data_IF_228567900436
#
_entry.id   IF_228567900436
#
_cell.length_a   1.000
_cell.length_b   1.000
_cell.length_c   1.000
_cell.angle_alpha   90.00
_cell.angle_beta   90.00
_cell.angle_gamma   90.00
#
_symmetry.space_group_name_H-M   'P 1'
#
loop_
_entity.id
_entity.type
_entity.pdbx_description
1 polymer ?
#
# COMPACT_ATOMS: atom_id res chain seq x y z
N UNK A 1 -4.33 49.83 -42.38
CA UNK A 1 -3.19 48.99 -42.00
C UNK A 1 -3.12 48.75 -40.75
N UNK A 2 -3.33 48.29 -40.05
CA UNK A 2 -2.92 48.57 -37.96
C UNK A 2 -3.03 46.83 -38.04
N UNK A 3 -2.40 46.58 -38.21
CA UNK A 3 -1.91 44.86 -37.34
C UNK A 3 -1.98 45.01 -36.11
N UNK A 4 -3.01 44.62 -35.40
CA UNK A 4 -3.48 44.36 -33.95
C UNK A 4 -2.07 43.59 -33.54
N UNK A 5 -1.49 43.22 -32.92
CA UNK A 5 -0.62 42.24 -32.19
C UNK A 5 -1.60 41.55 -31.35
N UNK A 6 -1.71 39.69 -31.19
CA UNK A 6 -2.03 39.61 -30.09
C UNK A 6 -0.94 39.03 -29.26
N UNK A 7 -1.73 39.46 -27.76
CA UNK A 7 -1.10 38.93 -26.86
C UNK A 7 -1.02 37.54 -26.43
N UNK A 8 0.34 37.00 -26.54
CA UNK A 8 0.62 35.47 -26.34
C UNK A 8 0.05 34.83 -24.96
N UNK A 9 -0.96 33.93 -24.55
CA UNK A 9 -1.43 33.26 -23.22
C UNK A 9 -0.52 32.14 -22.77
N UNK A 10 0.05 33.21 -21.73
CA UNK A 10 0.43 32.39 -20.63
C UNK A 10 -0.26 30.90 -19.86
N UNK A 11 0.17 30.10 -20.46
CA UNK A 11 -0.62 28.89 -19.90
C UNK A 11 -0.33 28.57 -18.67
N UNK A 12 -1.02 28.28 -17.42
CA UNK A 12 -0.59 28.69 -16.04
C UNK A 12 -0.03 26.99 -16.16
N UNK A 13 1.40 26.92 -15.21
CA UNK A 13 1.91 25.66 -15.31
C UNK A 13 1.10 24.78 -14.46
N UNK A 14 1.06 23.14 -15.38
CA UNK A 14 0.24 21.76 -14.25
C UNK A 14 0.22 22.19 -12.62
N UNK A 15 1.88 22.78 -12.37
CA UNK A 15 1.49 22.36 -11.06
C UNK A 15 1.02 23.53 -9.83
N UNK A 16 0.92 24.67 -10.84
CA UNK A 16 -0.22 25.75 -10.20
C UNK A 16 -1.77 25.36 -9.53
N UNK A 17 -2.38 24.52 -11.11
CA UNK A 17 -3.39 23.94 -11.10
C UNK A 17 -3.68 23.02 -10.28
N UNK A 18 -2.48 22.01 -9.99
CA UNK A 18 -2.42 20.82 -8.84
C UNK A 18 -2.53 21.72 -7.43
N UNK A 19 -1.82 23.00 -7.34
CA UNK A 19 -1.88 23.35 -5.90
C UNK A 19 -3.36 23.98 -5.72
N UNK A 20 -4.09 24.30 -7.05
CA UNK A 20 -5.68 24.74 -6.64
C UNK A 20 -6.40 23.93 -6.50
N UNK A 21 -6.10 22.20 -7.13
CA UNK A 21 -6.61 21.45 -6.74
C UNK A 21 -6.60 21.02 -5.37
N UNK A 22 -5.52 20.81 -4.93
CA UNK A 22 -5.29 20.28 -3.62
C UNK A 22 -5.79 21.11 -2.37
N UNK A 23 -6.17 22.69 -2.75
CA UNK A 23 -6.13 23.28 -1.50
C UNK A 23 -7.69 23.59 -1.50
N UNK A 24 -8.31 22.32 -2.58
CA UNK A 24 -9.80 22.41 -2.24
C UNK A 24 -9.88 21.56 -0.69
N UNK A 25 -10.55 22.27 0.05
CA UNK A 25 -10.79 21.84 1.20
C UNK A 25 -11.31 20.05 1.19
N UNK A 26 -12.17 19.72 0.24
CA UNK A 26 -12.85 18.53 -0.01
C UNK A 26 -11.44 17.08 -0.27
N UNK A 27 -10.51 18.31 -1.02
CA UNK A 27 -9.51 16.51 -1.08
C UNK A 27 -8.70 16.55 -0.03
N UNK A 28 -8.50 18.09 0.55
CA UNK A 28 -7.37 18.04 2.08
C UNK A 28 -7.94 17.15 3.26
N UNK A 29 -9.17 17.04 3.20
CA UNK A 29 -10.16 16.18 4.08
C UNK A 29 -10.42 14.27 4.35
N UNK A 30 -10.41 14.22 2.75
CA UNK A 30 -10.02 12.37 2.40
C UNK A 30 -8.57 12.62 2.42
N UNK A 31 -7.57 13.36 2.28
CA UNK A 31 -6.54 12.46 2.28
C UNK A 31 -5.94 12.57 3.71
N UNK A 32 -6.52 13.38 4.68
CA UNK A 32 -6.04 13.33 6.29
C UNK A 32 -6.74 11.98 6.65
N UNK A 33 -8.09 12.07 6.14
CA UNK A 33 -8.74 10.61 6.56
C UNK A 33 -7.92 9.06 6.10
N UNK A 34 -7.51 9.03 4.75
CA UNK A 34 -6.28 8.21 4.28
C UNK A 34 -5.06 7.97 5.23
N UNK A 35 -4.51 8.66 5.52
CA UNK A 35 -3.00 9.08 5.93
C UNK A 35 -3.41 8.40 7.53
N UNK A 36 -4.48 8.62 8.24
CA UNK A 36 -4.80 8.73 9.62
C UNK A 36 -5.28 6.83 9.54
N UNK A 37 -5.91 6.57 8.50
CA UNK A 37 -6.64 4.96 8.39
C UNK A 37 -5.16 4.16 8.20
N UNK A 38 -3.97 4.79 7.55
CA UNK A 38 -3.04 3.71 7.06
C UNK A 38 -2.10 3.50 8.66
N UNK A 39 -1.77 4.55 9.06
CA UNK A 39 -1.05 4.63 10.41
C UNK A 39 -1.72 3.78 11.48
N UNK A 40 -3.05 3.86 11.58
CA UNK A 40 -3.83 2.62 12.28
C UNK A 40 -3.36 1.51 12.57
N UNK A 41 -3.39 0.99 11.07
CA UNK A 41 -3.07 -0.16 10.87
C UNK A 41 -1.89 -1.24 10.99
N UNK A 42 -0.86 -0.75 11.82
CA UNK A 42 -0.05 -1.40 12.05
C UNK A 42 -0.04 -1.57 13.69
N UNK A 43 -0.93 -0.91 14.43
CA UNK A 43 -1.26 -1.01 15.79
C UNK A 43 -2.36 -2.23 15.34
N UNK A 44 -3.23 -2.34 14.64
CA UNK A 44 -4.00 -2.98 14.70
C UNK A 44 -3.75 -4.68 14.06
N UNK A 45 -2.87 -4.55 13.01
CA UNK A 45 -2.24 -5.94 12.70
C UNK A 45 -1.21 -6.54 14.00
N UNK A 46 -0.19 -5.37 14.38
CA UNK A 46 0.36 -6.19 15.45
C UNK A 46 -0.65 -6.47 16.83
N UNK A 47 -1.38 -6.11 16.90
CA UNK A 47 -2.71 -6.79 18.24
C UNK A 47 -3.44 -7.70 17.44
N UNK A 48 -3.68 -8.06 15.97
CA UNK A 48 -4.53 -9.36 15.12
C UNK A 48 -3.60 -10.37 15.07
N UNK A 49 -2.16 -9.85 15.21
CA UNK A 49 -1.44 -10.94 15.44
C UNK A 49 -0.69 -11.58 16.78
N UNK A 50 -1.13 -10.86 17.85
CA UNK A 50 -0.22 -11.42 19.05
C UNK A 50 -1.27 -11.67 20.06
N UNK A 51 -2.71 -11.47 20.03
CA UNK A 51 -3.90 -11.69 20.48
C UNK A 51 -4.94 -12.18 19.91
N UNK A 52 -5.56 -11.92 18.76
CA UNK A 52 -6.44 -12.36 18.52
C UNK A 52 -6.20 -13.85 17.85
N UNK A 53 -5.02 -13.81 16.69
CA UNK A 53 -4.98 -15.02 16.16
C UNK A 53 -4.95 -16.43 16.60
N UNK A 54 -3.70 -16.01 18.16
CA UNK A 54 -3.93 -17.50 18.83
C UNK A 54 -5.24 -17.67 19.51
N UNK A 55 -5.71 -16.81 19.92
CA UNK A 55 -7.38 -17.01 20.61
C UNK A 55 -8.59 -18.00 19.60
N UNK A 56 -8.77 -17.25 18.39
CA UNK A 56 -9.38 -17.62 17.31
C UNK A 56 -8.69 -19.04 17.04
N UNK A 57 -7.02 -19.57 17.09
CA UNK A 57 -6.42 -20.85 17.04
C UNK A 57 -7.20 -21.84 17.93
N UNK A 58 -7.21 -21.38 18.88
CA UNK A 58 -7.77 -22.49 20.34
C UNK A 58 -8.91 -22.60 19.99
N UNK A 59 -10.10 -21.77 19.54
CA UNK A 59 -11.39 -21.61 19.36
C UNK A 59 -11.55 -22.95 17.95
N UNK A 60 -10.79 -23.03 17.21
CA UNK A 60 -11.13 -23.13 15.78
C UNK A 60 -9.63 -24.20 15.12
N UNK A 61 -8.87 -24.58 16.09
CA UNK A 61 -8.45 -25.96 15.92
C UNK A 61 -7.16 -25.93 14.79
N UNK A 62 -7.08 -24.23 13.93
CA UNK A 62 -6.08 -24.77 12.81
C UNK A 62 -5.98 -23.21 12.70
N UNK A 63 -4.38 -22.63 12.87
CA UNK A 63 -4.39 -20.85 12.65
C UNK A 63 -3.64 -20.96 10.94
N UNK A 64 -3.17 -22.11 9.70
CA UNK A 64 -2.47 -21.85 9.15
C UNK A 64 -2.94 -22.09 8.00
N UNK A 65 -3.63 -20.58 6.97
CA UNK A 65 -3.87 -20.75 5.56
C UNK A 65 -2.97 -20.43 4.91
N UNK A 66 -1.15 -20.50 5.45
CA UNK A 66 -0.62 -20.10 4.59
C UNK A 66 0.08 -22.05 3.97
N UNK A 67 -0.82 -23.08 4.47
CA UNK A 67 -0.57 -24.22 3.95
C UNK A 67 -1.56 -24.00 2.55
N UNK A 68 -2.33 -23.23 1.73
CA UNK A 68 -2.93 -23.16 0.50
C UNK A 68 -1.77 -22.65 -0.80
N UNK A 69 -0.75 -22.50 -0.59
CA UNK A 69 0.39 -21.21 -1.53
C UNK A 69 1.60 -21.72 -1.49
N UNK A 70 1.65 -23.40 -1.55
CA UNK A 70 3.41 -24.06 -1.50
C UNK A 70 3.18 -24.79 -3.23
N UNK A 71 3.07 -23.68 -4.49
CA UNK A 71 3.62 -23.92 -5.16
C UNK A 71 4.69 -23.69 -5.73
N UNK A 72 5.70 -23.37 -4.86
CA UNK A 72 7.44 -23.57 -5.36
C UNK A 72 8.00 -23.46 -3.94
N UNK A 73 8.95 -23.95 -3.93
CA UNK A 73 9.90 -24.29 -2.18
C UNK A 73 9.78 -23.14 -1.52
N UNK A 74 9.10 -23.11 -0.52
CA UNK A 74 9.44 -22.51 0.64
C UNK A 74 10.55 -22.83 1.68
N UNK A 75 11.46 -21.97 1.53
CA UNK A 75 12.67 -22.23 2.65
C UNK A 75 11.93 -21.26 3.33
N UNK A 76 12.03 -22.03 4.29
CA UNK A 76 11.80 -20.76 5.78
C UNK A 76 11.91 -21.16 7.25
N UNK A 77 12.84 -22.92 7.23
CA UNK A 77 13.15 -22.97 8.74
C UNK A 77 13.80 -24.21 8.45
N UNK A 78 14.82 -24.02 7.48
CA UNK A 78 16.62 -24.97 6.94
C UNK A 78 17.95 -24.05 7.88
N UNK A 79 18.63 -24.60 8.65
CA UNK A 79 20.17 -23.56 8.87
C UNK A 79 20.70 -24.40 7.53
N UNK A 80 20.47 -24.61 6.79
CA UNK A 80 21.37 -25.34 5.49
C UNK A 80 21.40 -24.96 4.63
N UNK A 81 22.64 -23.81 3.53
CA UNK A 81 22.69 -22.93 2.63
C UNK A 81 23.36 -24.30 1.07
N UNK A 82 22.94 -25.16 1.60
CA UNK A 82 22.71 -26.10 0.15
C UNK A 82 22.11 -27.03 -0.28
N UNK A 83 20.70 -26.33 -0.49
CA UNK A 83 20.06 -27.00 -1.26
C UNK A 83 19.84 -26.13 -2.58
N UNK A 84 19.82 -26.45 -3.60
CA UNK A 84 20.54 -26.10 -4.73
C UNK A 84 18.63 -25.96 -5.55
N UNK A 85 19.10 -24.03 -5.64
CA UNK A 85 18.02 -23.23 -6.56
C UNK A 85 18.83 -23.98 -7.76
N UNK A 86 17.94 -25.31 -8.67
CA UNK A 86 17.98 -25.95 -9.63
C UNK A 86 16.64 -26.48 -9.36
N UNK A 87 16.07 -26.30 -10.61
CA UNK A 87 14.84 -26.88 -11.45
C UNK A 87 13.62 -26.97 -10.80
N UNK A 88 12.72 -25.68 -10.85
CA UNK A 88 11.64 -26.02 -11.92
C UNK A 88 11.33 -24.67 -13.01
N UNK A 89 10.68 -24.56 -13.82
CA UNK A 89 10.39 -23.31 -14.71
C UNK A 89 9.58 -22.14 -13.65
#
# INVERSE_FOLDING_TARGET
MSGRLRPGSRRPSVVREFREFVARGSFVDLAVGFVMGGAVTGVVNALVERLIMPLIALLFGEPDFDAIGRFGCVAASAPDRSVPCSRHW
#
